data_IF_435262288621
#
_entry.id   IF_435262288621
#
_cell.length_a   1.000
_cell.length_b   1.000
_cell.length_c   1.000
_cell.angle_alpha   90.00
_cell.angle_beta   90.00
_cell.angle_gamma   90.00
#
_symmetry.space_group_name_H-M   'P 1'
#
loop_
_entity.id
_entity.type
_entity.pdbx_description
1 polymer ?
#
# COMPACT_ATOMS: atom_id res chain seq x y z
N UNK A 1 -5.62 21.86 -19.29
CA UNK A 1 -4.57 22.20 -18.18
C UNK A 1 -5.07 22.10 -16.57
N UNK A 2 -4.35 21.96 -16.25
CA UNK A 2 -4.90 21.50 -14.37
C UNK A 2 -4.42 22.95 -14.25
N UNK A 3 -5.37 23.19 -13.26
CA UNK A 3 -5.35 24.36 -12.29
C UNK A 3 -4.25 24.77 -11.39
N UNK A 4 -3.38 25.55 -11.47
CA UNK A 4 -2.39 25.64 -10.51
C UNK A 4 -2.37 24.99 -8.78
N UNK A 5 -3.40 25.20 -8.46
CA UNK A 5 -4.01 24.77 -7.25
C UNK A 5 -4.42 23.37 -7.01
N UNK A 6 -4.27 22.78 -8.25
CA UNK A 6 -4.88 21.28 -8.48
C UNK A 6 -3.55 20.47 -8.10
N UNK A 7 -2.77 21.12 -9.15
CA UNK A 7 -1.26 20.42 -9.10
C UNK A 7 -0.13 20.74 -7.95
N UNK A 8 -0.43 21.63 -7.04
CA UNK A 8 -0.01 21.80 -5.62
C UNK A 8 -0.71 20.60 -4.73
N UNK A 9 -1.74 20.57 -4.70
CA UNK A 9 -2.61 19.50 -4.15
C UNK A 9 -1.88 17.84 -4.15
N UNK A 10 -2.14 17.85 -5.95
CA UNK A 10 -1.42 16.31 -5.83
C UNK A 10 -0.06 16.03 -6.07
N UNK A 11 0.49 17.49 -6.19
CA UNK A 11 2.74 17.04 -5.83
C UNK A 11 2.40 16.85 -4.49
N UNK A 12 1.79 17.22 -3.32
CA UNK A 12 1.75 17.36 -2.08
C UNK A 12 1.30 15.76 -1.92
N UNK A 13 0.17 14.99 -2.36
CA UNK A 13 -0.13 13.91 -2.44
C UNK A 13 1.07 12.96 -2.40
N UNK A 14 1.67 12.99 -3.75
CA UNK A 14 2.41 12.49 -4.36
C UNK A 14 3.82 12.33 -3.69
N UNK A 15 4.02 13.29 -2.87
CA UNK A 15 5.44 13.43 -2.11
C UNK A 15 4.78 12.44 -0.56
N UNK A 16 3.28 12.69 -0.47
CA UNK A 16 3.04 12.04 1.34
C UNK A 16 3.18 10.43 0.67
N UNK A 17 2.60 10.02 -0.70
CA UNK A 17 3.12 8.82 -1.22
C UNK A 17 4.38 7.88 -1.48
N UNK A 18 5.00 8.91 -1.63
CA UNK A 18 6.84 8.54 -1.71
C UNK A 18 6.98 8.06 -0.02
N UNK A 19 7.18 9.40 0.65
CA UNK A 19 7.58 9.57 2.58
C UNK A 19 6.92 7.73 2.42
N UNK A 20 5.57 7.69 2.76
CA UNK A 20 4.91 6.29 2.93
C UNK A 20 5.68 5.14 2.75
N UNK A 21 5.45 5.57 1.58
CA UNK A 21 6.40 4.15 0.74
C UNK A 21 8.02 3.73 1.30
N UNK A 22 8.44 4.95 1.30
CA UNK A 22 10.39 4.89 2.10
C UNK A 22 10.19 4.18 3.21
N UNK A 23 9.24 4.70 4.64
CA UNK A 23 9.40 4.70 5.41
C UNK A 23 8.52 3.22 5.98
N UNK A 24 7.81 2.45 4.93
CA UNK A 24 7.77 0.68 5.53
C UNK A 24 8.87 0.41 4.39
N UNK A 25 9.09 0.44 3.34
CA UNK A 25 10.87 -0.12 2.77
C UNK A 25 11.66 -0.18 3.74
N UNK A 26 11.89 1.36 4.73
CA UNK A 26 12.79 1.06 5.55
C UNK A 26 12.44 0.68 6.93
N UNK A 27 10.93 0.44 7.32
CA UNK A 27 10.61 -0.55 8.39
C UNK A 27 10.91 -2.12 8.25
N UNK A 28 10.83 -2.68 6.71
CA UNK A 28 11.62 -3.99 6.42
C UNK A 28 12.65 -4.28 6.47
N UNK A 29 14.03 -2.91 6.23
CA UNK A 29 15.20 -3.22 7.07
C UNK A 29 15.18 -3.27 7.92
N UNK A 30 14.44 -2.58 8.95
CA UNK A 30 14.69 -2.21 10.83
C UNK A 30 14.24 -4.24 11.24
N UNK A 31 13.25 -4.25 10.68
CA UNK A 31 12.09 -5.71 10.95
C UNK A 31 13.41 -7.05 10.66
N UNK A 32 14.07 -6.32 9.00
CA UNK A 32 15.54 -7.67 9.11
C UNK A 32 16.77 -7.95 10.52
N UNK A 33 16.77 -6.88 10.52
CA UNK A 33 18.13 -6.49 11.45
C UNK A 33 17.21 -6.92 12.85
N UNK A 34 16.41 -6.68 13.66
CA UNK A 34 15.81 -7.18 14.81
C UNK A 34 15.58 -8.87 14.76
N UNK A 35 15.08 -9.19 13.56
CA UNK A 35 15.14 -11.02 13.56
C UNK A 35 16.15 -11.63 13.02
N UNK A 36 16.87 -10.71 12.42
CA UNK A 36 18.55 -11.34 12.30
C UNK A 36 19.26 -11.59 14.15
N UNK A 37 19.01 -10.48 14.72
CA UNK A 37 19.48 -10.71 16.00
C UNK A 37 19.16 -11.31 16.64
N UNK A 38 17.64 -11.11 16.56
CA UNK A 38 17.10 -12.11 18.03
C UNK A 38 17.55 -13.14 18.42
N UNK A 39 17.86 -14.21 17.43
CA UNK A 39 18.67 -15.49 17.89
C UNK A 39 20.03 -15.37 18.77
N UNK A 40 20.60 -14.30 18.13
CA UNK A 40 22.11 -13.99 18.84
C UNK A 40 21.77 -13.41 20.28
N UNK A 41 20.83 -12.83 21.01
CA UNK A 41 20.42 -12.28 21.99
C UNK A 41 20.10 -13.69 23.04
N UNK A 42 18.68 -14.27 22.85
CA UNK A 42 18.62 -15.82 23.24
C UNK A 42 20.01 -16.68 23.48
N UNK A 43 20.21 -17.08 24.91
CA UNK A 43 21.45 -17.49 25.23
C UNK A 43 21.37 -18.85 24.81
N UNK A 44 20.40 -19.63 23.82
CA UNK A 44 20.22 -20.90 23.84
C UNK A 44 21.02 -21.19 22.71
N UNK A 45 22.06 -21.96 23.00
CA UNK A 45 22.77 -22.22 21.94
C UNK A 45 22.81 -23.61 21.36
N UNK A 46 22.00 -24.24 21.04
CA UNK A 46 21.47 -25.29 20.68
C UNK A 46 19.96 -25.12 19.71
N UNK A 47 19.74 -25.37 18.95
CA UNK A 47 19.00 -25.35 17.47
C UNK A 47 17.94 -26.10 18.19
N UNK A 48 16.84 -25.92 19.00
CA UNK A 48 15.78 -26.70 19.54
C UNK A 48 15.40 -27.62 18.08
N UNK A 49 14.94 -29.09 18.18
CA UNK A 49 14.54 -29.92 17.40
C UNK A 49 13.27 -29.78 17.35
N UNK A 50 13.13 -29.29 16.33
CA UNK A 50 11.61 -29.00 15.86
C UNK A 50 10.91 -30.27 15.67
N UNK A 51 10.01 -30.57 16.89
CA UNK A 51 8.55 -31.49 16.74
C UNK A 51 8.25 -31.60 15.73
N UNK A 52 8.22 -32.97 15.20
CA UNK A 52 7.54 -32.89 13.89
C UNK A 52 5.86 -32.71 13.67
N UNK A 53 5.05 -32.12 14.57
CA UNK A 53 3.85 -31.62 14.93
C UNK A 53 4.00 -29.83 14.83
N UNK A 54 5.44 -29.01 14.70
CA UNK A 54 5.74 -27.86 14.39
C UNK A 54 6.20 -27.84 13.01
N UNK A 55 6.34 -28.46 12.15
CA UNK A 55 6.37 -28.88 10.65
C UNK A 55 5.41 -28.33 10.42
N UNK A 56 3.90 -28.72 10.91
CA UNK A 56 2.55 -28.24 9.93
C UNK A 56 2.08 -26.76 9.79
N UNK A 57 2.90 -25.86 10.86
CA UNK A 57 2.93 -24.88 11.18
C UNK A 57 4.21 -24.10 10.25
N UNK A 58 5.00 -24.40 10.22
CA UNK A 58 5.94 -23.69 9.27
C UNK A 58 4.95 -23.98 7.63
N UNK A 59 4.47 -24.99 7.48
CA UNK A 59 4.42 -24.57 5.71
C UNK A 59 3.19 -24.23 6.01
N UNK A 60 2.20 -23.99 7.24
CA UNK A 60 1.18 -22.74 6.56
C UNK A 60 1.18 -21.63 6.85
N UNK A 61 2.48 -21.34 7.43
CA UNK A 61 3.11 -19.86 7.19
C UNK A 61 3.65 -19.17 5.94
N UNK A 62 4.59 -20.33 5.21
CA UNK A 62 4.60 -20.07 4.22
C UNK A 62 3.71 -20.08 2.62
N UNK A 63 2.47 -20.97 3.14
CA UNK A 63 1.40 -20.95 2.33
C UNK A 63 0.63 -19.46 2.36
N UNK A 64 0.67 -18.94 3.53
CA UNK A 64 0.08 -17.68 4.11
C UNK A 64 0.54 -16.63 3.21
N UNK A 65 2.40 -16.24 3.41
CA UNK A 65 3.30 -15.83 2.79
C UNK A 65 2.72 -15.73 1.41
N UNK A 66 2.70 -16.97 0.60
CA UNK A 66 2.46 -17.11 -0.54
C UNK A 66 1.03 -16.32 -1.16
N UNK A 67 0.20 -16.87 0.02
CA UNK A 67 -1.41 -16.13 -0.81
C UNK A 67 -0.87 -14.42 -0.56
N UNK A 68 -0.61 -14.18 0.48
CA UNK A 68 -0.48 -12.42 0.67
C UNK A 68 0.40 -11.94 -0.29
N UNK A 69 1.79 -12.75 -0.63
CA UNK A 69 2.14 -11.92 -2.25
C UNK A 69 1.11 -12.50 -2.63
N UNK A 70 0.46 -12.81 -3.53
CA UNK A 70 -0.43 -13.03 -4.67
C UNK A 70 -1.33 -12.33 -4.39
N UNK A 71 -2.14 -12.17 -3.16
CA UNK A 71 -3.07 -11.34 -3.13
C UNK A 71 -2.83 -9.50 -3.15
N UNK A 72 -1.25 -9.53 -2.74
CA UNK A 72 -0.80 -7.77 -3.11
C UNK A 72 -0.24 -7.91 -4.75
N UNK A 73 0.12 -8.60 -5.57
CA UNK A 73 -0.12 -8.70 -7.10
C UNK A 73 -1.11 -8.03 -7.71
N UNK A 74 -2.13 -9.24 -6.82
CA UNK A 74 -3.58 -9.20 -7.53
C UNK A 74 -4.32 -7.53 -7.03
N UNK A 75 -4.17 -7.34 -5.79
CA UNK A 75 -4.86 -6.07 -5.54
C UNK A 75 -4.00 -5.03 -5.97
N UNK A 76 -2.61 -4.93 -6.45
CA UNK A 76 -2.21 -3.72 -7.30
C UNK A 76 -2.58 -3.87 -8.77
N UNK A 77 -2.73 -5.13 -9.41
CA UNK A 77 -3.42 -5.46 -10.91
C UNK A 77 -4.55 -4.97 -10.93
N UNK A 78 -5.48 -4.97 -10.12
CA UNK A 78 -6.83 -4.58 -10.40
C UNK A 78 -7.08 -3.33 -9.77
N UNK A 79 -6.42 -2.61 -9.08
CA UNK A 79 -6.52 -1.47 -7.93
C UNK A 79 -5.99 0.20 -9.01
N UNK A 80 -4.71 -0.34 -10.19
CA UNK A 80 -4.23 0.42 -11.04
C UNK A 80 -4.54 0.17 -12.23
N UNK A 81 -5.38 -0.85 -12.58
CA UNK A 81 -6.09 -0.87 -13.84
C UNK A 81 -6.48 0.22 -14.60
N UNK A 82 -6.28 0.42 -15.96
CA UNK A 82 -6.79 1.42 -16.31
C UNK A 82 -8.03 1.52 -16.54
N UNK A 83 -8.62 0.15 -16.74
CA UNK A 83 -10.75 0.16 -16.80
C UNK A 83 -10.99 0.48 -15.32
N UNK A 84 -10.30 0.58 -13.81
CA UNK A 84 -10.73 1.06 -13.00
C UNK A 84 -10.64 2.30 -12.93
N UNK A 85 -9.31 3.15 -13.10
CA UNK A 85 -9.19 4.25 -12.88
C UNK A 85 -10.18 5.08 -14.31
N UNK A 86 -10.29 4.32 -15.74
CA UNK A 86 -11.70 5.08 -16.40
C UNK A 86 -12.76 4.36 -16.01
N UNK A 87 -13.39 3.91 -14.73
CA UNK A 87 -14.70 3.95 -14.23
C UNK A 87 -14.68 4.58 -13.00
N UNK A 88 -13.27 4.96 -12.44
CA UNK A 88 -13.96 5.68 -11.35
C UNK A 88 -13.68 7.56 -11.86
N UNK A 89 -13.04 7.51 -13.12
CA UNK A 89 -13.16 8.87 -13.64
C UNK A 89 -15.07 9.07 -14.22
N UNK A 90 -15.18 8.02 -14.63
CA UNK A 90 -16.46 7.81 -15.64
C UNK A 90 -17.71 8.16 -13.96
N UNK A 91 -17.54 7.88 -13.12
CA UNK A 91 -18.17 8.37 -11.75
C UNK A 91 -18.90 9.58 -11.88
N UNK A 92 -20.04 10.08 -11.87
CA UNK A 92 -20.46 11.73 -11.58
C UNK A 92 -19.67 12.29 -10.18
N UNK A 93 -19.49 13.31 -10.11
CA UNK A 93 -19.36 14.42 -8.96
C UNK A 93 -20.41 14.66 -7.96
N UNK A 94 -21.01 13.48 -7.37
CA UNK A 94 -22.02 13.78 -6.70
C UNK A 94 -21.32 14.66 -5.16
N UNK A 95 -21.75 15.65 -5.01
CA UNK A 95 -21.31 16.68 -3.93
C UNK A 95 -22.44 15.83 -2.37
N UNK A 96 -22.65 14.80 -2.30
CA UNK A 96 -23.17 14.05 -1.73
C UNK A 96 -22.28 12.24 -1.12
N UNK A 97 -21.30 12.17 -2.02
CA UNK A 97 -20.53 11.07 -2.50
C UNK A 97 -20.01 10.55 -0.79
N UNK A 98 -20.15 9.04 -0.40
CA UNK A 98 -19.95 9.00 1.09
C UNK A 98 -18.35 9.45 1.50
N UNK A 99 -17.65 9.97 1.00
CA UNK A 99 -15.84 10.48 0.96
C UNK A 99 -16.08 11.91 1.17
N UNK A 100 -17.01 12.58 0.65
CA UNK A 100 -17.23 14.03 1.62
C UNK A 100 -18.29 14.00 2.85
N UNK A 101 -18.04 12.89 3.16
CA UNK A 101 -19.52 13.09 4.47
C UNK A 101 -18.06 12.63 5.62
N UNK A 102 -18.61 13.19 7.27
CA UNK A 102 -17.96 12.87 8.18
C UNK A 102 -17.81 11.86 8.47
N UNK A 103 -16.99 11.05 8.59
CA UNK A 103 -17.15 9.56 9.58
C UNK A 103 -17.69 9.51 11.06
N UNK A 104 -17.82 10.38 11.70
CA UNK A 104 -18.63 10.07 13.14
C UNK A 104 -20.09 10.78 13.08
N UNK A 105 -20.95 11.85 12.04
CA UNK A 105 -21.42 12.70 12.07
C UNK A 105 -22.61 12.15 10.90
N UNK A 106 -22.35 11.84 9.78
CA UNK A 106 -23.23 11.54 8.45
C UNK A 106 -23.77 12.82 7.60
N UNK A 107 -22.75 13.87 8.39
CA UNK A 107 -23.19 15.19 7.55
C UNK A 107 -21.88 15.41 6.64
N UNK A 108 -22.37 16.13 5.94
CA UNK A 108 -21.04 16.48 5.15
C UNK A 108 -19.79 17.54 5.91
N UNK A 109 -18.99 17.33 5.35
CA UNK A 109 -17.69 17.57 5.96
C UNK A 109 -17.36 19.48 5.53
N UNK A 110 -17.88 20.31 6.33
CA UNK A 110 -17.83 21.62 4.96
C UNK A 110 -16.53 22.21 4.79
N UNK A 111 -15.52 21.34 5.03
CA UNK A 111 -13.68 21.77 5.17
C UNK A 111 -13.74 21.27 3.64
N UNK A 112 -14.24 19.35 3.50
CA UNK A 112 -13.73 18.79 2.45
C UNK A 112 -14.52 19.31 1.33
N UNK A 113 -16.06 19.63 1.74
CA UNK A 113 -16.17 20.40 0.59
C UNK A 113 -16.39 21.52 -0.18
N UNK A 114 -16.01 22.41 0.30
CA UNK A 114 -15.35 23.72 0.24
C UNK A 114 -13.94 24.00 -0.12
N UNK A 115 -13.17 22.91 -0.34
CA UNK A 115 -11.88 22.45 -1.02
C UNK A 115 -11.97 21.60 -2.43
N UNK A 116 -13.21 21.16 -2.37
CA UNK A 116 -13.47 20.40 -3.59
C UNK A 116 -14.82 21.15 -4.45
N UNK A 117 -15.27 21.77 -4.22
CA UNK A 117 -16.42 22.96 -4.74
C UNK A 117 -15.51 23.92 -5.76
N UNK A 118 -14.46 24.50 -4.92
CA UNK A 118 -13.53 25.38 -5.40
C UNK A 118 -13.27 25.01 -7.05
N UNK A 119 -13.04 23.40 -7.46
CA UNK A 119 -12.38 23.04 -8.71
C UNK A 119 -13.84 23.03 -9.43
N UNK A 120 -12.74 22.81 -11.02
CA UNK A 120 -14.37 22.05 -12.35
C UNK A 120 -14.28 20.84 -12.22
N UNK A 121 -15.46 20.41 -12.34
CA UNK A 121 -16.30 18.97 -12.10
C UNK A 121 -14.72 18.15 -13.12
N UNK A 122 -13.67 17.93 -14.28
CA UNK A 122 -12.93 17.61 -14.49
C UNK A 122 -11.76 17.37 -13.65
N UNK A 123 -11.26 18.37 -12.79
CA UNK A 123 -10.54 18.83 -11.64
C UNK A 123 -10.83 17.72 -10.29
N UNK A 124 -11.95 18.12 -9.85
CA UNK A 124 -12.59 17.06 -8.81
C UNK A 124 -12.21 15.75 -8.88
N UNK A 125 -12.58 15.15 -10.25
CA UNK A 125 -12.69 14.04 -10.70
C UNK A 125 -10.78 13.23 -10.50
N UNK A 126 -10.28 13.84 -10.89
CA UNK A 126 -8.47 13.42 -10.52
C UNK A 126 -8.41 13.78 -9.13
N UNK A 127 -8.69 14.73 -8.30
CA UNK A 127 -8.70 14.63 -6.85
C UNK A 127 -8.77 13.63 -6.08
N UNK A 128 -10.02 13.10 -6.65
CA UNK A 128 -10.64 11.66 -6.01
C UNK A 128 -10.11 10.47 -6.12
N UNK A 129 -9.61 10.78 -7.40
CA UNK A 129 -9.13 9.39 -7.91
C UNK A 129 -7.59 9.66 -7.15
N UNK A 130 -6.73 10.81 -7.39
CA UNK A 130 -5.44 10.76 -5.97
C UNK A 130 -6.14 10.14 -4.62
N UNK A 131 -6.82 10.45 -4.16
CA UNK A 131 -7.29 9.43 -3.01
C UNK A 131 -7.05 8.43 -2.84
N UNK A 132 -8.17 7.93 -3.80
CA UNK A 132 -8.38 6.17 -4.09
C UNK A 132 -7.35 5.51 -4.41
N UNK A 133 -5.86 6.16 -5.00
CA UNK A 133 -4.75 5.83 -5.16
C UNK A 133 -3.73 5.60 -3.93
N UNK A 134 -4.25 6.65 -2.90
CA UNK A 134 -3.49 6.73 -2.04
C UNK A 134 -3.89 5.75 -0.77
N UNK A 135 -4.96 5.58 -0.90
CA UNK A 135 -5.91 4.10 -0.18
C UNK A 135 -5.46 2.94 -0.71
N UNK A 136 -5.29 2.63 -2.14
CA UNK A 136 -4.96 1.42 -2.69
C UNK A 136 -3.73 1.12 -2.40
N UNK A 137 -2.71 2.05 -2.86
CA UNK A 137 -1.33 2.11 -2.24
C UNK A 137 -1.03 1.86 -0.59
N UNK A 138 -1.34 1.87 0.23
CA UNK A 138 -1.71 1.81 1.31
C UNK A 138 -1.88 0.02 1.79
N UNK A 139 -3.34 -0.06 1.10
CA UNK A 139 -3.49 -1.70 1.59
C UNK A 139 -2.37 -2.70 0.67
N UNK A 140 -2.07 -2.25 -0.23
CA UNK A 140 -1.01 -3.30 -0.92
C UNK A 140 0.63 -3.30 0.02
N UNK A 141 0.52 -1.77 0.50
CA UNK A 141 1.95 -1.73 1.43
C UNK A 141 1.94 -2.93 2.70
N UNK A 142 0.23 -2.54 3.20
CA UNK A 142 0.13 -3.59 4.16
C UNK A 142 0.12 -5.09 3.90
N UNK A 143 -0.26 -4.97 3.06
CA UNK A 143 0.02 -6.74 2.36
C UNK A 143 1.18 -6.78 2.08
N UNK A 144 2.19 -6.52 1.44
CA UNK A 144 3.60 -6.64 1.93
C UNK A 144 4.23 -6.59 2.83
N UNK A 145 3.91 -5.89 4.06
CA UNK A 145 4.57 -5.87 5.20
C UNK A 145 3.94 -7.25 6.02
N UNK A 146 3.00 -7.88 5.62
CA UNK A 146 2.08 -8.52 6.14
C UNK A 146 3.22 -9.89 6.32
N UNK A 147 3.64 -10.10 4.41
CA UNK A 147 4.76 -11.02 4.61
C UNK A 147 5.83 -10.71 5.32
N UNK A 148 6.39 -10.08 5.65
CA UNK A 148 8.01 -9.24 6.11
C UNK A 148 7.23 -9.73 7.69
N UNK A 149 6.02 -9.05 8.32
CA UNK A 149 5.78 -9.57 9.68
C UNK A 149 5.55 -11.40 9.61
N UNK A 150 5.05 -12.07 8.42
CA UNK A 150 4.96 -13.49 8.61
C UNK A 150 6.76 -14.07 8.76
N UNK A 151 7.40 -13.85 8.31
CA UNK A 151 8.81 -13.88 8.42
C UNK A 151 9.71 -13.68 9.80
N UNK A 152 9.15 -12.79 10.18
CA UNK A 152 9.84 -12.30 11.83
C UNK A 152 8.92 -13.15 12.80
N UNK A 153 7.90 -13.31 12.58
CA UNK A 153 7.17 -14.60 14.01
C UNK A 153 8.09 -15.75 13.49
N UNK A 154 7.89 -16.36 12.18
CA UNK A 154 8.95 -17.44 12.03
C UNK A 154 9.97 -17.32 12.77
N UNK A 155 10.70 -16.36 12.77
CA UNK A 155 12.12 -16.12 13.31
C UNK A 155 11.92 -16.59 14.42
N UNK A 156 11.29 -15.96 15.31
CA UNK A 156 11.13 -15.73 16.87
C UNK A 156 10.65 -16.62 17.03
N UNK A 157 9.89 -17.56 16.73
CA UNK A 157 9.24 -18.67 17.15
C UNK A 157 10.26 -20.02 16.93
N UNK A 158 11.00 -19.97 16.27
CA UNK A 158 12.01 -21.24 15.29
C UNK A 158 13.72 -20.67 15.78
N UNK A 159 13.52 -19.49 16.16
CA UNK A 159 14.87 -19.02 16.58
C UNK A 159 16.05 -19.18 15.69
N UNK A 160 15.34 -19.18 14.13
CA UNK A 160 16.63 -19.31 13.06
C UNK A 160 16.06 -18.39 12.45
N UNK A 161 17.52 -17.73 11.78
CA UNK A 161 17.89 -16.89 10.84
C UNK A 161 17.56 -16.79 8.89
N UNK A 162 17.65 -18.37 8.58
CA UNK A 162 17.87 -18.40 7.09
C UNK A 162 16.47 -18.78 6.76
N UNK A 163 15.34 -18.80 7.43
CA UNK A 163 14.39 -19.14 6.85
C UNK A 163 13.54 -17.97 6.75
N UNK A 164 13.98 -16.89 7.22
CA UNK A 164 13.64 -15.53 7.33
C UNK A 164 13.83 -14.63 6.15
N UNK A 165 14.98 -15.36 5.16
CA UNK A 165 15.47 -14.22 4.16
C UNK A 165 14.46 -14.36 3.05
N UNK A 166 13.97 -15.76 2.56
CA UNK A 166 12.74 -15.14 1.67
C UNK A 166 11.32 -14.62 1.65
N UNK A 167 10.88 -14.08 3.08
CA UNK A 167 10.22 -13.47 3.46
C UNK A 167 10.24 -11.98 3.44
N UNK A 168 11.31 -11.86 4.01
CA UNK A 168 12.22 -10.21 4.07
C UNK A 168 12.51 -10.00 1.94
N UNK A 169 12.97 -10.97 1.91
CA UNK A 169 13.28 -10.71 0.19
C UNK A 169 12.13 -10.62 -0.77
N UNK A 170 11.11 -10.92 -0.57
CA UNK A 170 9.95 -11.35 -0.81
C UNK A 170 9.24 -9.95 -1.19
N UNK A 171 8.79 -9.13 0.33
CA UNK A 171 8.46 -8.47 1.10
C UNK A 171 9.03 -7.10 0.33
N UNK A 172 10.84 -6.94 0.59
CA UNK A 172 11.23 -6.21 -0.42
C UNK A 172 11.17 -5.86 -1.47
N UNK A 173 11.01 -6.88 -2.44
CA UNK A 173 10.95 -7.17 -3.89
C UNK A 173 9.08 -6.60 -4.28
N UNK A 174 8.48 -7.23 -3.62
CA UNK A 174 7.11 -6.35 -4.05
C UNK A 174 6.78 -5.14 -3.54
N UNK A 175 7.93 -4.67 -2.60
CA UNK A 175 7.61 -3.18 -2.41
C UNK A 175 8.29 -2.49 -3.01
N UNK A 176 9.49 -2.70 -3.84
CA UNK A 176 10.20 -2.20 -4.57
C UNK A 176 9.57 -2.18 -6.32
N UNK A 177 9.07 -3.30 -6.46
CA UNK A 177 7.78 -3.42 -7.61
C UNK A 177 6.74 -2.24 -7.25
N UNK A 178 6.24 -2.00 -6.00
CA UNK A 178 4.87 -1.40 -5.68
C UNK A 178 5.32 0.24 -5.95
N UNK A 179 7.30 0.47 -6.24
CA UNK A 179 7.11 2.10 -6.46
C UNK A 179 6.49 2.84 -6.68
N UNK A 180 6.08 4.05 -6.32
CA UNK A 180 4.77 5.14 -6.25
C UNK A 180 5.07 5.66 -7.90
N UNK A 181 4.40 5.13 -8.68
CA UNK A 181 3.97 5.57 -10.19
C UNK A 181 2.69 6.47 -10.05
N UNK A 182 2.00 7.20 -9.31
CA UNK A 182 0.95 8.08 -9.01
C UNK A 182 0.97 9.00 -10.17
N UNK A 183 2.20 10.15 -10.36
CA UNK A 183 1.94 10.81 -10.98
C UNK A 183 1.81 10.27 -12.66
N UNK A 184 2.62 9.03 -13.15
CA UNK A 184 1.61 8.50 -14.29
C UNK A 184 0.70 8.11 -14.45
N UNK A 185 0.17 7.63 -13.57
CA UNK A 185 -1.83 7.34 -13.71
C UNK A 185 -2.33 8.99 -13.87
N UNK A 186 -1.79 9.82 -12.65
CA UNK A 186 -2.67 10.50 -13.00
C UNK A 186 -2.47 11.61 -14.03
N UNK A 187 -1.05 11.74 -14.62
CA UNK A 187 -1.12 12.51 -16.00
C UNK A 187 -2.02 11.89 -17.13
N UNK A 188 -1.95 10.42 -16.88
CA UNK A 188 -2.80 9.62 -18.05
C UNK A 188 -4.33 10.15 -17.62
N UNK A 189 -4.66 9.82 -16.55
CA UNK A 189 -5.99 10.62 -16.19
C UNK A 189 -6.51 11.91 -16.86
N UNK A 190 -5.62 12.84 -16.55
CA UNK A 190 -5.75 14.09 -16.94
C UNK A 190 -5.65 14.22 -18.44
N UNK A 191 -4.84 13.50 -18.84
CA UNK A 191 -5.33 13.53 -20.25
C UNK A 191 -6.56 12.63 -20.82
N UNK A 192 -7.12 11.96 -20.23
CA UNK A 192 -8.27 11.76 -20.68
C UNK A 192 -9.53 11.97 -20.66
N UNK A 193 -10.03 13.10 -19.30
CA UNK A 193 -10.18 14.13 -18.97
C UNK A 193 -10.75 15.53 -19.88
N UNK A 194 -9.33 15.39 -20.60
CA UNK A 194 -8.80 16.51 -21.32
C UNK A 194 -8.70 16.70 -23.07
N UNK A 195 -9.33 15.22 -23.57
CA UNK A 195 -8.81 15.10 -24.51
C UNK A 195 -8.39 15.82 -25.92
N UNK A 196 -9.08 17.40 -25.66
CA UNK A 196 -8.46 18.57 -27.15
C UNK A 196 -7.63 19.14 -26.70
N UNK A 197 -5.98 18.08 -26.18
CA UNK A 197 -5.12 19.03 -26.00
C UNK A 197 -3.90 17.98 -26.57
#
# INVERSE_FOLDING_TARGET
MLSIPLRLLLRNNVITMRIIWAAMTFAIFVLAGIAYMAPMWSKRTAPQEVPGSMNKWRTILYIAGLVAASASILTRQFMFSDNRVRKELAKDTDPFAPEEMNCRSDKLDPERYAKTSMFKPPEQKILRLSGHLLSSMMVSLMLNETIVVLGAAYSLIWQTSDAVIPFFFGGLVLNLFMFPRPEAILERAAHWVNPKR
#
